data_IF_578498632122
#
_entry.id   IF_578498632122
#
_cell.length_a   1.000
_cell.length_b   1.000
_cell.length_c   1.000
_cell.angle_alpha   90.00
_cell.angle_beta   90.00
_cell.angle_gamma   90.00
#
_symmetry.space_group_name_H-M   'P 1'
#
loop_
_entity.id
_entity.type
_entity.pdbx_description
1 polymer ?
#
# COMPACT_ATOMS: atom_id res chain seq x y z
N UNK A 1 -24.72 22.63 15.09
CA UNK A 1 -23.52 22.63 13.47
C UNK A 1 -22.21 21.41 14.09
N UNK A 2 -22.43 20.45 13.93
CA UNK A 2 -21.24 19.45 13.98
C UNK A 2 -20.24 19.75 13.00
N UNK A 3 -18.93 20.50 13.15
CA UNK A 3 -17.52 20.10 12.14
C UNK A 3 -17.02 19.11 11.80
N UNK A 4 -17.97 18.97 10.36
CA UNK A 4 -17.09 17.64 10.43
C UNK A 4 -15.47 17.49 10.55
N UNK A 5 -15.33 16.47 11.16
CA UNK A 5 -13.98 15.91 11.65
C UNK A 5 -13.16 15.54 10.41
N UNK A 6 -12.70 16.64 9.90
CA UNK A 6 -11.20 16.33 9.18
C UNK A 6 -10.43 15.59 8.68
N UNK A 7 -10.81 13.92 9.57
CA UNK A 7 -10.09 12.93 9.37
C UNK A 7 -10.57 12.21 8.86
N UNK A 8 -10.09 11.20 8.23
CA UNK A 8 -10.37 10.04 7.55
C UNK A 8 -10.73 8.79 8.64
N UNK A 9 -12.04 8.02 8.56
CA UNK A 9 -11.80 7.06 9.58
C UNK A 9 -11.03 5.75 8.86
N UNK A 10 -10.04 5.44 9.11
CA UNK A 10 -9.43 4.76 9.13
C UNK A 10 -9.12 3.83 10.11
N UNK A 11 -9.38 2.13 10.08
CA UNK A 11 -9.63 1.41 11.33
C UNK A 11 -8.36 0.84 11.87
N UNK A 12 -7.50 0.58 10.59
CA UNK A 12 -5.84 -0.17 10.48
C UNK A 12 -4.89 0.66 10.07
N UNK A 13 -3.98 0.52 10.53
CA UNK A 13 -2.64 1.04 10.08
C UNK A 13 -2.01 -0.03 9.09
N UNK A 14 -2.07 1.02 7.61
CA UNK A 14 -1.74 0.69 6.86
C UNK A 14 -0.61 -0.28 6.29
N UNK A 15 0.34 -0.34 6.67
CA UNK A 15 1.63 -1.27 6.74
C UNK A 15 1.03 -2.74 7.24
N UNK A 16 0.53 -2.64 8.61
CA UNK A 16 -0.04 -3.70 9.59
C UNK A 16 -0.17 -4.92 8.72
N UNK A 17 -1.14 -5.21 8.18
CA UNK A 17 -1.47 -6.44 7.56
C UNK A 17 -0.83 -6.87 6.49
N UNK A 18 0.05 -6.06 5.72
CA UNK A 18 1.58 -6.80 4.89
C UNK A 18 2.24 -7.04 6.01
N UNK A 19 2.58 -6.43 7.33
CA UNK A 19 3.82 -7.03 7.50
C UNK A 19 3.14 -8.57 8.80
N UNK A 20 2.04 -8.39 8.89
CA UNK A 20 1.31 -9.15 9.62
C UNK A 20 1.25 -11.17 8.78
N UNK A 21 1.16 -10.42 6.94
CA UNK A 21 0.93 -11.36 6.28
C UNK A 21 2.79 -12.05 6.30
N UNK A 22 4.00 -11.29 6.30
CA UNK A 22 5.08 -11.65 6.07
C UNK A 22 6.09 -12.46 7.12
N UNK A 23 5.54 -11.65 8.39
CA UNK A 23 6.14 -12.38 9.37
C UNK A 23 4.84 -13.97 9.84
N UNK A 24 3.91 -13.98 9.64
CA UNK A 24 2.88 -14.99 9.70
C UNK A 24 3.44 -16.09 8.67
N UNK A 25 3.59 -15.54 7.29
CA UNK A 25 4.39 -16.85 7.04
C UNK A 25 5.67 -17.34 6.58
N UNK A 26 6.04 -16.34 7.45
CA UNK A 26 7.97 -17.07 8.05
C UNK A 26 7.49 -17.61 9.18
N UNK A 27 6.47 -17.58 9.97
CA UNK A 27 6.21 -18.27 11.64
C UNK A 27 5.77 -19.65 10.53
N UNK A 28 5.15 -19.95 10.05
CA UNK A 28 3.71 -20.96 9.52
C UNK A 28 5.27 -21.80 8.80
N UNK A 29 6.33 -21.02 7.67
CA UNK A 29 7.37 -22.06 7.58
C UNK A 29 7.97 -22.92 8.94
N UNK A 30 8.22 -21.97 9.83
CA UNK A 30 9.36 -22.84 11.05
C UNK A 30 8.02 -23.47 11.57
N UNK A 31 7.06 -23.78 11.02
CA UNK A 31 6.22 -24.64 12.25
C UNK A 31 5.67 -25.50 11.86
N UNK A 32 6.15 -26.48 10.89
CA UNK A 32 5.80 -27.64 10.21
C UNK A 32 4.98 -27.35 9.04
N UNK A 33 4.34 -25.79 8.91
CA UNK A 33 3.55 -25.63 7.19
C UNK A 33 4.00 -25.39 6.38
N UNK A 34 5.90 -25.48 6.22
CA UNK A 34 6.65 -25.32 4.97
C UNK A 34 5.64 -25.17 3.95
N UNK A 35 5.77 -23.58 3.13
CA UNK A 35 5.14 -23.66 1.49
C UNK A 35 6.35 -23.09 0.81
N UNK A 36 7.21 -24.03 0.00
CA UNK A 36 8.22 -23.46 -0.23
C UNK A 36 7.70 -22.24 -1.98
N UNK A 37 8.24 -21.76 -2.21
CA UNK A 37 8.11 -20.84 -3.22
C UNK A 37 9.65 -21.58 -4.52
N UNK A 38 9.64 -22.54 -5.03
CA UNK A 38 10.40 -23.10 -6.05
C UNK A 38 12.30 -22.77 -5.66
N UNK A 39 12.84 -22.59 -6.06
CA UNK A 39 14.47 -22.21 -5.63
C UNK A 39 14.81 -20.64 -5.00
N UNK A 40 14.81 -20.79 -3.93
CA UNK A 40 15.14 -19.85 -3.19
C UNK A 40 16.56 -18.95 -3.05
N UNK A 41 17.22 -19.36 -3.89
CA UNK A 41 18.89 -18.95 -3.59
C UNK A 41 18.98 -17.94 -5.33
N UNK A 42 17.70 -18.76 -6.29
CA UNK A 42 17.62 -17.97 -7.56
C UNK A 42 16.57 -17.31 -7.52
N UNK A 43 15.84 -16.78 -6.83
CA UNK A 43 14.62 -16.28 -6.33
C UNK A 43 14.77 -14.78 -5.81
N UNK A 44 16.08 -15.14 -4.95
CA UNK A 44 16.21 -14.12 -3.62
C UNK A 44 16.53 -12.74 -4.12
N UNK A 45 17.53 -12.63 -5.60
CA UNK A 45 17.84 -11.52 -6.07
C UNK A 45 17.10 -11.23 -6.69
N UNK A 46 15.60 -11.56 -7.26
CA UNK A 46 14.55 -10.90 -7.40
C UNK A 46 13.88 -10.30 -6.48
N UNK A 47 13.60 -10.94 -5.60
CA UNK A 47 12.78 -10.60 -4.16
C UNK A 47 14.02 -9.12 -3.67
N UNK A 48 14.71 -9.17 -3.67
CA UNK A 48 15.71 -7.96 -3.23
C UNK A 48 15.45 -6.77 -4.13
N UNK A 49 15.37 -6.63 -5.79
CA UNK A 49 14.86 -6.08 -6.42
C UNK A 49 13.68 -5.44 -6.44
N UNK A 50 12.54 -6.53 -6.08
CA UNK A 50 10.98 -5.94 -5.56
C UNK A 50 11.32 -4.84 -4.76
N UNK A 51 12.12 -5.72 -4.02
CA UNK A 51 12.02 -4.59 -2.57
C UNK A 51 12.71 -3.13 -2.48
N UNK A 52 13.77 -3.22 -3.38
CA UNK A 52 14.51 -2.02 -3.89
C UNK A 52 13.25 -0.85 -4.49
N UNK A 53 12.79 -1.55 -5.94
CA UNK A 53 11.89 -0.67 -6.49
C UNK A 53 10.73 0.14 -5.62
N UNK A 54 10.35 -0.79 -4.58
CA UNK A 54 9.57 -0.78 -3.30
C UNK A 54 9.67 0.56 -2.53
N UNK A 55 10.94 0.27 -2.26
CA UNK A 55 11.66 1.65 -1.59
C UNK A 55 11.70 2.67 -2.84
N UNK A 56 12.34 2.90 -3.25
CA UNK A 56 11.86 4.05 -4.63
C UNK A 56 10.59 4.65 -4.95
N UNK A 57 9.66 3.60 -5.25
CA UNK A 57 8.46 4.31 -5.14
C UNK A 57 7.67 4.61 -4.09
N UNK A 58 7.84 4.43 -2.94
CA UNK A 58 7.76 5.12 -1.31
C UNK A 58 8.16 6.24 -1.33
N UNK A 59 9.83 6.21 -1.53
CA UNK A 59 10.48 7.53 -1.27
C UNK A 59 9.79 8.36 -2.45
N UNK A 60 9.97 8.06 -3.55
CA UNK A 60 8.95 8.80 -4.48
C UNK A 60 7.67 9.59 -4.01
N UNK A 61 6.79 8.53 -3.40
CA UNK A 61 5.24 8.83 -3.39
C UNK A 61 5.63 10.09 -2.09
N UNK A 62 6.37 9.57 -1.12
CA UNK A 62 6.60 10.38 -0.07
C UNK A 62 7.08 11.79 -0.35
N UNK A 63 8.14 11.77 -1.26
CA UNK A 63 8.66 13.32 -1.70
C UNK A 63 7.55 13.89 -2.31
N UNK A 64 6.92 13.06 -3.16
CA UNK A 64 5.59 14.14 -3.99
C UNK A 64 4.89 14.72 -2.26
N UNK A 65 4.44 13.91 -2.29
CA UNK A 65 3.56 14.61 -1.17
C UNK A 65 3.72 15.18 -0.06
N UNK A 66 5.25 15.49 0.36
CA UNK A 66 6.01 16.76 1.05
C UNK A 66 6.38 17.96 -0.18
N UNK A 67 6.54 17.97 -1.10
CA UNK A 67 6.47 18.86 -2.45
C UNK A 67 5.03 19.27 -2.26
N UNK A 68 3.81 18.76 -1.86
CA UNK A 68 2.22 19.11 -2.06
C UNK A 68 1.77 19.81 -0.63
N UNK A 69 3.07 19.75 0.38
CA UNK A 69 2.21 19.90 1.95
C UNK A 69 1.62 19.36 2.60
N UNK A 70 1.79 18.38 1.49
CA UNK A 70 0.30 16.89 2.65
C UNK A 70 1.06 16.03 3.33
N UNK A 71 0.22 14.87 3.56
CA UNK A 71 0.65 14.31 4.64
C UNK A 71 -0.15 12.31 4.49
N UNK A 72 1.16 11.44 4.58
CA UNK A 72 0.87 9.91 4.09
C UNK A 72 0.21 9.67 6.06
N UNK A 73 -0.06 10.56 6.69
CA UNK A 73 -0.62 9.84 7.77
C UNK A 73 -1.97 9.99 7.35
N UNK A 74 -2.72 8.71 7.67
CA UNK A 74 -4.34 8.87 7.17
C UNK A 74 -5.19 9.29 8.36
N UNK A 75 -4.71 9.73 9.45
CA UNK A 75 -5.29 10.60 10.14
C UNK A 75 -5.20 11.93 10.49
N UNK A 76 -4.20 12.43 9.13
CA UNK A 76 -4.26 13.90 8.89
C UNK A 76 -5.41 13.50 8.13
N UNK A 77 -6.31 15.09 7.72
CA UNK A 77 -6.94 15.20 6.50
C UNK A 77 -6.01 15.48 5.56
N UNK A 78 -5.76 15.44 4.23
CA UNK A 78 -5.39 15.79 3.20
C UNK A 78 -5.32 17.18 2.83
N UNK A 79 -4.18 18.14 2.97
CA UNK A 79 -4.02 19.51 2.74
C UNK A 79 -4.08 19.44 1.18
N UNK A 80 -3.50 19.23 0.34
CA UNK A 80 -3.65 19.29 -1.15
C UNK A 80 -4.02 18.00 -2.18
N UNK A 81 -4.42 17.52 -2.46
CA UNK A 81 -4.96 16.70 -4.07
C UNK A 81 -3.98 16.56 -4.52
N UNK A 82 -2.91 15.52 -4.21
CA UNK A 82 -1.53 15.42 -5.48
C UNK A 82 -2.14 13.89 -6.50
N UNK A 83 -2.15 14.55 -7.51
CA UNK A 83 -2.24 14.64 -9.02
C UNK A 83 -1.01 14.08 -9.81
N UNK A 84 0.51 14.49 -9.49
CA UNK A 84 1.43 14.16 -10.15
C UNK A 84 2.49 13.05 -9.83
N UNK A 85 3.63 13.51 -10.36
CA UNK A 85 4.86 12.06 -10.04
C UNK A 85 4.11 10.54 -9.85
N UNK A 86 4.25 9.96 -8.76
CA UNK A 86 3.53 8.50 -8.67
C UNK A 86 2.21 8.52 -8.78
N UNK A 87 1.76 9.97 -8.29
CA UNK A 87 0.24 9.26 -8.04
C UNK A 87 -0.70 9.59 -9.41
N UNK A 88 0.47 10.32 -11.02
CA UNK A 88 -0.18 9.86 -11.94
C UNK A 88 -0.42 8.82 -12.85
N UNK A 89 0.18 7.77 -12.47
CA UNK A 89 -0.17 6.36 -12.52
C UNK A 89 -0.81 5.24 -11.59
N UNK A 90 -0.88 5.87 -10.54
CA UNK A 90 -1.64 5.13 -9.48
C UNK A 90 -2.43 6.42 -8.85
N UNK A 91 -3.38 5.75 -7.75
CA UNK A 91 -3.66 6.55 -6.94
C UNK A 91 -3.40 6.33 -5.68
N UNK A 92 -3.08 4.80 -5.69
CA UNK A 92 -2.31 4.58 -4.30
C UNK A 92 -1.14 3.95 -4.08
N UNK A 93 -0.19 4.85 -4.93
CA UNK A 93 1.25 4.01 -4.86
C UNK A 93 2.33 3.93 -3.92
N UNK A 94 1.79 4.02 -2.56
CA UNK A 94 2.76 3.85 -1.37
C UNK A 94 1.94 2.03 -1.24
N UNK A 95 0.54 1.98 -1.44
CA UNK A 95 0.01 0.48 -1.20
C UNK A 95 0.70 -0.41 -2.16
N UNK A 96 1.16 0.32 -3.49
CA UNK A 96 1.53 -0.92 -4.67
C UNK A 96 3.43 -0.85 -4.15
N UNK A 97 3.55 -0.08 -3.20
CA UNK A 97 4.95 -0.38 -2.97
C UNK A 97 5.14 -1.42 -1.98
N UNK A 98 3.83 -1.64 -1.20
CA UNK A 98 3.67 -2.44 0.18
C UNK A 98 3.70 -3.60 -0.31
N UNK A 99 2.55 -4.14 -1.82
CA UNK A 99 2.90 -5.04 -2.18
C UNK A 99 3.79 -5.71 -2.91
N UNK A 100 4.59 -4.48 -3.65
CA UNK A 100 5.99 -4.77 -3.94
C UNK A 100 6.96 -5.56 -2.53
N UNK A 101 7.06 -4.98 -1.90
CA UNK A 101 7.39 -5.26 -0.67
C UNK A 101 7.07 -7.03 0.16
N UNK A 102 5.75 -7.26 0.35
CA UNK A 102 5.25 -8.35 0.48
C UNK A 102 6.18 -9.63 -0.82
N UNK A 103 5.52 -9.20 -1.93
CA UNK A 103 5.94 -9.81 -3.27
C UNK A 103 7.58 -10.12 -3.14
N UNK A 104 8.19 -9.36 -2.90
CA UNK A 104 10.04 -9.21 -2.46
C UNK A 104 10.46 -10.56 -1.06
N UNK A 105 9.26 -10.02 -0.18
CA UNK A 105 9.55 -10.45 1.48
C UNK A 105 8.94 -12.38 0.72
N UNK A 106 8.47 -12.42 0.31
CA UNK A 106 7.98 -14.00 -0.51
C UNK A 106 8.96 -14.47 -1.48
N UNK A 107 9.55 -14.05 -2.20
CA UNK A 107 10.97 -14.34 -3.00
C UNK A 107 11.98 -15.06 -2.03
N UNK A 108 12.81 -13.75 -1.18
CA UNK A 108 13.60 -13.79 -0.61
C UNK A 108 13.78 -15.03 0.86
N UNK A 109 12.30 -15.04 1.33
CA UNK A 109 11.83 -16.25 2.32
C UNK A 109 11.62 -17.45 1.83
N UNK A 110 11.97 -17.19 0.10
CA UNK A 110 11.84 -18.68 -0.42
C UNK A 110 9.71 -19.70 0.09
N UNK A 111 8.89 -18.55 0.96
CA UNK A 111 7.56 -18.92 0.91
C UNK A 111 6.56 -18.24 0.49
N UNK A 112 5.74 -19.09 -0.17
CA UNK A 112 4.26 -18.61 -1.02
C UNK A 112 3.59 -18.37 -0.27
N UNK A 113 3.87 -18.05 1.57
CA UNK A 113 2.60 -17.93 2.36
C UNK A 113 1.82 -16.31 2.35
N UNK A 114 2.93 -15.28 2.20
CA UNK A 114 2.71 -13.98 1.99
C UNK A 114 2.11 -13.90 1.29
N UNK A 115 2.05 -14.36 -0.12
CA UNK A 115 1.53 -14.45 -1.24
C UNK A 115 0.03 -14.78 -1.10
N UNK A 116 -0.31 -16.18 -0.53
CA UNK A 116 -1.55 -16.81 -0.25
C UNK A 116 -1.76 -15.60 0.70
N UNK A 117 -1.54 -15.07 1.68
CA UNK A 117 -2.84 -14.12 2.61
C UNK A 117 -2.68 -13.11 1.53
N UNK A 118 -2.18 -12.28 0.38
CA UNK A 118 -2.18 -11.07 -0.24
C UNK A 118 -3.49 -10.79 -0.81
N UNK A 119 -4.62 -11.71 -0.90
CA UNK A 119 -5.97 -10.96 -0.75
C UNK A 119 -6.42 -11.02 0.11
N UNK A 120 -6.32 -11.60 1.17
CA UNK A 120 -7.17 -11.10 2.37
C UNK A 120 -6.59 -9.53 2.66
N UNK A 121 -5.08 -9.42 3.21
CA UNK A 121 -4.35 -8.07 3.25
C UNK A 121 -4.76 -6.82 1.97
N UNK A 122 -5.13 -7.22 0.69
CA UNK A 122 -5.36 -6.22 -0.26
C UNK A 122 -7.28 -6.00 -0.02
N UNK A 123 -7.88 -6.83 0.59
CA UNK A 123 -9.32 -7.08 0.79
C UNK A 123 -9.41 -5.89 2.67
N UNK A 124 -8.39 -6.04 3.56
CA UNK A 124 -8.55 -5.45 4.33
C UNK A 124 -8.04 -4.07 4.26
N UNK A 125 -6.91 -4.00 3.51
CA UNK A 125 -6.54 -2.56 2.99
C UNK A 125 -7.93 -1.49 1.89
N UNK A 126 -8.33 -2.43 1.30
CA UNK A 126 -9.06 -2.28 0.39
C UNK A 126 -10.47 -1.33 1.37
N UNK A 127 -11.23 -2.28 2.47
CA UNK A 127 -11.94 -2.19 2.51
C UNK A 127 -11.61 -1.07 4.03
N UNK A 128 -10.66 -1.50 4.87
CA UNK A 128 -10.61 -0.72 6.18
C UNK A 128 -9.45 0.78 5.84
N UNK A 129 -9.24 1.19 4.82
CA UNK A 129 -8.35 1.99 4.61
C UNK A 129 -8.77 3.38 3.07
N UNK A 130 -8.48 2.03 2.17
CA UNK A 130 -8.57 2.98 0.98
C UNK A 130 -9.96 3.68 0.75
N UNK A 131 -11.03 3.12 1.02
CA UNK A 131 -12.11 3.74 0.65
C UNK A 131 -12.68 4.77 1.59
N UNK A 132 -11.89 4.77 2.92
CA UNK A 132 -12.40 5.69 3.85
C UNK A 132 -11.06 6.67 3.17
N UNK A 133 -10.12 6.64 2.65
CA UNK A 133 -9.39 7.90 2.20
C UNK A 133 -9.95 8.39 0.72
N UNK A 134 -10.73 7.81 -0.11
CA UNK A 134 -11.22 7.89 -1.29
C UNK A 134 -12.77 8.81 -0.89
N UNK A 135 -13.11 8.21 0.09
CA UNK A 135 -14.16 9.22 0.61
C UNK A 135 -14.19 10.67 1.24
N UNK A 136 -13.24 10.82 1.94
CA UNK A 136 -12.09 12.07 2.61
C UNK A 136 -11.88 12.85 1.36
N UNK A 137 -11.35 12.10 0.24
CA UNK A 137 -10.67 12.85 -0.87
C UNK A 137 -11.98 13.36 -1.45
N UNK A 138 -12.53 12.44 -1.71
CA UNK A 138 -14.01 13.33 -2.37
C UNK A 138 -14.67 14.05 -1.90
N UNK A 139 -14.92 14.37 -0.82
CA UNK A 139 -15.59 14.84 0.73
C UNK A 139 -14.82 16.23 0.73
N UNK A 140 -13.43 16.38 0.74
CA UNK A 140 -12.66 17.82 0.56
C UNK A 140 -12.35 18.32 -0.86
N UNK A 141 -12.13 17.56 -1.82
CA UNK A 141 -11.86 18.15 -3.07
C UNK A 141 -13.05 18.11 -4.23
N UNK A 142 -13.85 17.06 -3.77
CA UNK A 142 -15.08 17.37 -4.86
C UNK A 142 -14.93 16.94 -6.23
N UNK A 143 -15.17 17.74 -6.95
CA UNK A 143 -14.77 17.85 -8.97
C UNK A 143 -13.60 17.67 -9.30
N UNK A 144 -12.52 18.18 -8.31
CA UNK A 144 -11.27 17.68 -8.70
C UNK A 144 -11.15 16.54 -8.68
N UNK A 145 -11.23 15.98 -7.36
CA UNK A 145 -11.18 14.41 -7.42
C UNK A 145 -11.93 13.82 -7.98
N UNK A 146 -13.07 13.78 -8.19
CA UNK A 146 -13.82 13.30 -9.26
C UNK A 146 -12.83 12.86 -10.87
N UNK A 147 -12.72 14.05 -10.96
CA UNK A 147 -11.84 14.26 -13.05
C UNK A 147 -10.50 13.31 -12.54
N UNK A 148 -9.72 13.41 -11.44
CA UNK A 148 -8.58 12.94 -11.34
C UNK A 148 -8.80 11.26 -11.51
N UNK A 149 -9.66 10.30 -10.76
CA UNK A 149 -10.27 9.58 -10.41
C UNK A 149 -11.00 8.82 -11.44
N UNK A 150 -11.50 9.72 -12.60
CA UNK A 150 -11.42 9.15 -13.89
C UNK A 150 -10.34 9.27 -14.75
N UNK A 151 -9.66 9.96 -14.60
CA UNK A 151 -8.24 9.98 -14.90
C UNK A 151 -7.15 8.57 -14.82
N UNK A 152 -7.12 8.45 -13.64
CA UNK A 152 -6.23 7.62 -12.99
C UNK A 152 -6.42 6.37 -12.26
N UNK A 153 -6.22 5.57 -12.60
CA UNK A 153 -7.05 3.79 -11.98
C UNK A 153 -6.42 4.15 -10.64
N UNK A 154 -7.27 2.95 -9.66
CA UNK A 154 -6.75 2.84 -8.45
C UNK A 154 -5.16 2.23 -8.45
N UNK A 155 -4.91 1.28 -8.65
CA UNK A 155 -3.77 0.62 -8.84
C UNK A 155 -3.06 0.92 -10.17
N UNK A 156 -3.12 0.49 -11.18
CA UNK A 156 -2.40 0.76 -12.41
C UNK A 156 -3.33 0.36 -14.02
#
# INVERSE_FOLDING_TARGET
>A
MTTPTNRPRTWILPPLPFAAAILGGWWLDRHRWALPLGDGDRLAWLGWLLVAVALLLFAWSLLTLRRHGTTVNPYRGAAALCTDGPFAFSRNPIYLADGFVLSGASLILASAWPLVFAPAVWTAVRYGVIRHEEAHLEATFGEAYRCYRQRVRRWL
#
